data_IF_349147425981
#
_entry.id   IF_349147425981
#
_cell.length_a   1.000
_cell.length_b   1.000
_cell.length_c   1.000
_cell.angle_alpha   90.00
_cell.angle_beta   90.00
_cell.angle_gamma   90.00
#
_symmetry.space_group_name_H-M   'P 1'
#
loop_
_entity.id
_entity.type
_entity.pdbx_description
1 polymer ?
#
# COMPACT_ATOMS: atom_id res chain seq x y z
N UNK A 1 -27.90 48.99 -42.76
CA UNK A 1 -28.28 48.13 -43.37
C UNK A 1 -27.05 46.72 -42.30
N UNK A 2 -27.89 45.68 -41.68
CA UNK A 2 -28.78 45.83 -41.14
C UNK A 2 -27.98 45.06 -39.90
N UNK A 3 -28.44 45.36 -38.66
CA UNK A 3 -28.51 44.69 -37.55
C UNK A 3 -29.53 43.57 -37.55
N UNK A 4 -28.94 42.03 -37.59
CA UNK A 4 -29.90 41.00 -37.73
C UNK A 4 -30.32 40.69 -36.48
N UNK A 5 -31.82 41.35 -36.22
CA UNK A 5 -32.63 41.13 -35.79
C UNK A 5 -33.04 39.44 -35.37
N UNK A 6 -32.19 38.90 -34.38
CA UNK A 6 -33.14 37.29 -33.74
C UNK A 6 -33.91 37.36 -32.69
N UNK A 7 -35.02 37.63 -33.11
CA UNK A 7 -35.55 37.51 -31.92
C UNK A 7 -36.19 36.00 -31.29
N UNK A 8 -35.63 35.32 -31.93
CA UNK A 8 -35.29 33.61 -30.88
C UNK A 8 -34.38 33.65 -29.96
N UNK A 9 -32.91 34.58 -29.58
CA UNK A 9 -32.18 34.54 -28.52
C UNK A 9 -32.96 35.45 -27.14
N UNK A 10 -33.77 36.50 -27.49
CA UNK A 10 -34.61 36.75 -26.40
C UNK A 10 -35.33 35.79 -25.42
N UNK A 11 -35.99 34.90 -26.49
CA UNK A 11 -37.12 34.10 -25.89
C UNK A 11 -36.48 32.75 -24.92
N UNK A 12 -35.58 32.75 -25.56
CA UNK A 12 -34.46 31.70 -24.85
C UNK A 12 -33.74 32.35 -22.99
N UNK A 13 -33.25 33.46 -23.27
CA UNK A 13 -32.82 34.22 -22.14
C UNK A 13 -33.99 34.22 -21.13
N UNK A 14 -34.89 34.59 -21.52
CA UNK A 14 -36.18 35.15 -20.76
C UNK A 14 -36.82 33.76 -19.89
N UNK A 15 -36.82 32.55 -20.36
CA UNK A 15 -37.25 31.35 -20.38
C UNK A 15 -36.17 30.72 -19.38
N UNK A 16 -34.59 30.75 -19.85
CA UNK A 16 -33.79 30.32 -18.80
C UNK A 16 -33.48 30.54 -17.62
N UNK A 17 -33.63 31.77 -17.37
CA UNK A 17 -33.10 32.92 -16.52
C UNK A 17 -34.10 32.02 -14.66
N UNK A 18 -35.02 32.47 -14.89
CA UNK A 18 -35.90 31.87 -13.58
C UNK A 18 -35.58 30.12 -13.47
N UNK A 19 -35.17 29.49 -14.26
CA UNK A 19 -35.19 28.11 -14.00
C UNK A 19 -33.06 28.23 -13.37
N UNK A 20 -32.34 28.78 -13.54
CA UNK A 20 -31.10 28.67 -13.21
C UNK A 20 -31.14 29.47 -11.80
N UNK A 21 -32.19 30.40 -11.90
CA UNK A 21 -32.37 30.88 -10.44
C UNK A 21 -32.91 29.88 -9.41
N UNK A 22 -33.80 29.32 -9.73
CA UNK A 22 -34.06 27.97 -9.16
C UNK A 22 -33.18 27.11 -8.81
N UNK A 23 -32.61 26.41 -10.07
CA UNK A 23 -31.11 25.55 -9.83
C UNK A 23 -30.34 26.53 -8.37
N UNK A 24 -29.71 27.51 -8.99
CA UNK A 24 -28.92 28.06 -7.69
C UNK A 24 -29.77 27.95 -6.03
N UNK A 25 -30.94 28.06 -6.37
CA UNK A 25 -31.69 28.21 -4.60
C UNK A 25 -31.43 26.80 -4.11
N UNK A 26 -32.11 25.64 -5.08
CA UNK A 26 -31.47 24.00 -4.88
C UNK A 26 -29.99 23.53 -3.92
N UNK A 27 -29.51 24.39 -4.99
CA UNK A 27 -28.36 23.69 -4.91
C UNK A 27 -27.72 24.54 -3.25
N UNK A 28 -28.13 25.68 -3.42
CA UNK A 28 -27.91 26.45 -1.94
C UNK A 28 -28.22 26.29 -0.96
N UNK A 29 -29.39 25.64 -1.16
CA UNK A 29 -30.02 24.96 0.48
C UNK A 29 -29.43 24.14 0.85
N UNK A 30 -29.11 22.73 -0.48
CA UNK A 30 -28.12 21.93 -0.45
C UNK A 30 -26.45 21.86 0.25
N UNK A 31 -26.45 23.12 0.02
CA UNK A 31 -24.98 23.54 0.22
C UNK A 31 -24.78 23.81 1.92
N UNK A 32 -25.77 24.34 2.19
CA UNK A 32 -25.75 24.73 3.91
C UNK A 32 -26.10 23.39 4.64
N UNK A 33 -26.76 22.25 4.00
CA UNK A 33 -27.20 21.48 4.91
C UNK A 33 -26.30 20.84 5.06
N UNK A 34 -24.86 20.68 3.87
CA UNK A 34 -23.77 19.84 3.66
C UNK A 34 -22.68 20.76 4.77
N UNK A 35 -22.35 22.25 4.98
CA UNK A 35 -21.95 22.77 5.60
C UNK A 35 -22.55 22.59 6.98
N UNK A 36 -23.83 22.49 7.64
CA UNK A 36 -24.34 22.14 8.82
C UNK A 36 -23.76 20.60 9.46
N UNK A 37 -23.65 19.84 8.28
CA UNK A 37 -23.55 18.36 8.70
C UNK A 37 -21.89 18.13 8.94
N UNK A 38 -21.06 18.74 8.02
CA UNK A 38 -19.62 18.71 8.10
C UNK A 38 -18.82 19.67 9.40
N UNK A 39 -20.09 20.53 10.23
CA UNK A 39 -19.51 21.83 11.68
C UNK A 39 -18.88 23.00 10.40
N UNK A 40 -19.16 23.56 9.41
CA UNK A 40 -18.05 24.12 8.23
C UNK A 40 -18.69 25.57 9.11
N UNK A 41 -18.47 26.60 9.98
CA UNK A 41 -18.52 27.96 10.14
C UNK A 41 -19.01 28.32 9.11
N UNK A 42 -17.64 28.56 8.23
CA UNK A 42 -17.53 29.29 7.11
C UNK A 42 -18.17 28.72 5.23
N UNK A 43 -18.72 29.11 4.73
CA UNK A 43 -18.78 28.62 3.50
C UNK A 43 -17.96 28.44 2.03
N UNK A 44 -16.51 29.02 2.50
CA UNK A 44 -15.53 28.91 1.75
C UNK A 44 -15.03 27.66 1.64
N UNK A 45 -14.52 27.72 -0.06
CA UNK A 45 -14.27 26.41 -0.73
C UNK A 45 -13.02 26.15 -0.01
N UNK A 46 -11.98 27.06 0.70
CA UNK A 46 -10.62 26.70 1.52
C UNK A 46 -11.64 25.36 2.64
N UNK A 47 -12.29 26.29 3.53
CA UNK A 47 -13.54 25.20 4.32
C UNK A 47 -13.56 24.25 4.06
N UNK A 48 -14.60 23.87 2.90
CA UNK A 48 -14.69 22.49 2.30
C UNK A 48 -14.31 21.73 1.71
N UNK A 49 -12.79 22.34 0.97
CA UNK A 49 -11.61 21.56 0.98
C UNK A 49 -11.24 21.06 2.18
N UNK A 50 -10.87 21.81 2.79
CA UNK A 50 -10.05 20.82 4.22
C UNK A 50 -11.23 20.27 5.24
N UNK A 51 -12.75 20.45 5.26
CA UNK A 51 -13.50 19.23 5.83
C UNK A 51 -13.84 17.30 4.76
N UNK A 52 -13.48 18.35 3.43
CA UNK A 52 -13.39 16.49 2.42
C UNK A 52 -11.87 15.86 2.74
N UNK A 53 -10.98 17.07 2.52
CA UNK A 53 -9.85 16.19 2.92
C UNK A 53 -9.79 15.39 4.44
N UNK A 54 -10.05 16.30 5.37
CA UNK A 54 -10.31 15.34 6.87
C UNK A 54 -11.13 14.15 6.80
N UNK A 55 -12.46 14.29 6.01
CA UNK A 55 -13.28 13.19 5.92
C UNK A 55 -12.49 11.91 5.41
N UNK A 56 -11.86 12.62 3.80
CA UNK A 56 -11.06 11.75 3.31
C UNK A 56 -9.67 10.50 4.28
N UNK A 57 -9.84 11.69 4.74
CA UNK A 57 -8.31 11.13 5.91
C UNK A 57 -8.65 10.29 6.77
N UNK A 58 -9.79 10.80 7.10
CA UNK A 58 -10.52 9.76 8.30
C UNK A 58 -11.51 8.06 8.06
N UNK A 59 -11.79 8.63 7.32
CA UNK A 59 -12.58 7.34 5.82
C UNK A 59 -11.15 6.64 5.62
N UNK A 60 -10.34 6.80 5.11
CA UNK A 60 -8.60 5.84 5.00
C UNK A 60 -8.32 5.40 6.28
N UNK A 61 -8.23 5.95 7.02
CA UNK A 61 -7.88 5.59 8.56
C UNK A 61 -8.59 4.79 9.44
N UNK A 62 -9.82 4.80 9.20
CA UNK A 62 -10.76 3.62 10.23
C UNK A 62 -10.54 2.05 8.93
N UNK A 63 -10.19 2.77 7.67
CA UNK A 63 -10.48 1.51 6.61
C UNK A 63 -8.79 0.79 7.16
N UNK A 64 -8.19 1.62 7.46
CA UNK A 64 -6.79 0.95 7.73
C UNK A 64 -7.10 0.42 9.16
N UNK A 65 -7.58 0.80 10.32
CA UNK A 65 -7.51 0.32 11.55
C UNK A 65 -9.02 -0.91 11.08
N UNK A 66 -10.15 -0.68 10.64
CA UNK A 66 -10.23 -2.04 10.61
C UNK A 66 -9.84 -3.43 9.55
N UNK A 67 -8.82 -2.93 8.64
CA UNK A 67 -8.23 -3.80 7.96
C UNK A 67 -6.94 -4.87 9.50
N UNK A 68 -6.51 -3.52 10.02
CA UNK A 68 -5.82 -4.34 11.37
C UNK A 68 -6.05 -4.90 11.91
N UNK A 69 -7.20 -5.06 12.19
CA UNK A 69 -8.41 -5.37 13.24
C UNK A 69 -8.82 -6.87 12.81
N UNK A 70 -9.08 -7.08 11.66
CA UNK A 70 -9.32 -8.22 11.01
C UNK A 70 -8.22 -9.12 10.47
N UNK A 71 -6.75 -8.46 10.21
CA UNK A 71 -5.82 -9.50 11.12
C UNK A 71 -5.37 -9.63 12.03
N UNK A 72 -5.55 -8.89 13.33
CA UNK A 72 -5.26 -9.37 14.54
C UNK A 72 -6.68 -10.60 14.80
N UNK A 73 -7.73 -10.22 14.61
CA UNK A 73 -8.37 -11.57 14.90
C UNK A 73 -8.30 -12.86 13.59
N UNK A 74 -8.00 -12.72 12.63
CA UNK A 74 -7.50 -14.36 11.74
C UNK A 74 -6.25 -14.65 12.79
N UNK A 75 -5.37 -13.68 13.38
CA UNK A 75 -4.28 -14.30 13.95
C UNK A 75 -4.72 -14.63 15.63
N UNK A 76 -5.53 -14.38 16.45
CA UNK A 76 -5.86 -14.67 17.51
C UNK A 76 -6.82 -16.03 17.20
N UNK A 77 -7.84 -16.16 15.98
CA UNK A 77 -8.14 -17.12 16.02
C UNK A 77 -7.40 -18.59 15.84
N UNK A 78 -6.23 -18.50 15.15
CA UNK A 78 -5.18 -19.37 14.56
C UNK A 78 -5.00 -19.38 15.94
N UNK A 79 -4.27 -18.50 17.02
CA UNK A 79 -3.44 -19.35 17.85
C UNK A 79 -4.79 -19.92 19.25
N UNK A 80 -6.50 -19.57 18.97
CA UNK A 80 -7.18 -20.21 19.68
C UNK A 80 -7.05 -21.51 19.36
N UNK A 81 -7.33 -21.96 17.85
CA UNK A 81 -7.50 -23.28 17.30
C UNK A 81 -5.99 -24.20 17.37
N UNK A 82 -4.78 -23.17 17.70
CA UNK A 82 -3.74 -24.17 18.33
C UNK A 82 -3.81 -24.25 19.52
N UNK A 83 -4.32 -23.57 20.80
CA UNK A 83 -4.47 -23.61 22.02
C UNK A 83 -5.59 -24.89 22.05
N UNK A 84 -6.77 -25.22 21.81
CA UNK A 84 -7.38 -25.68 21.27
C UNK A 84 -7.00 -27.31 21.72
N UNK A 85 -6.11 -27.72 20.08
CA UNK A 85 -5.85 -28.32 19.55
C UNK A 85 -4.69 -29.26 20.86
N UNK A 86 -3.52 -27.74 21.51
CA UNK A 86 -2.40 -28.60 22.37
C UNK A 86 -3.26 -29.24 23.26
N UNK A 87 -4.63 -28.00 24.22
CA UNK A 87 -5.32 -28.57 25.62
C UNK A 87 -6.04 -30.10 24.92
N UNK A 88 -6.42 -30.62 23.71
CA UNK A 88 -7.03 -31.93 23.71
C UNK A 88 -5.92 -33.14 23.10
N UNK A 89 -4.49 -32.44 23.16
CA UNK A 89 -3.41 -33.70 22.92
C UNK A 89 -2.73 -33.06 24.77
N UNK A 90 -2.43 -32.19 25.39
CA UNK A 90 -2.77 -32.73 26.90
C UNK A 90 -3.24 -34.03 27.77
N UNK A 91 -4.44 -33.40 27.05
CA UNK A 91 -6.51 -34.68 27.61
C UNK A 91 -5.23 -36.27 27.24
N UNK A 92 -5.67 -36.48 26.00
CA UNK A 92 -5.20 -37.47 25.21
C UNK A 92 -4.05 -38.05 25.59
N UNK A 93 -2.61 -37.28 26.28
CA UNK A 93 -1.58 -37.77 27.21
C UNK A 93 -1.70 -38.02 28.28
N UNK A 94 -2.70 -37.10 28.88
CA UNK A 94 -3.11 -37.64 30.57
C UNK A 94 -3.69 -38.90 30.40
N UNK A 95 -5.32 -39.25 29.52
CA UNK A 95 -5.40 -40.33 29.46
C UNK A 95 -4.69 -41.22 28.96
N UNK A 96 -3.77 -41.46 28.87
CA UNK A 96 -2.77 -42.61 28.04
C UNK A 96 -1.72 -42.62 28.86
N UNK A 97 -1.57 -41.53 30.02
CA UNK A 97 -0.30 -41.98 31.39
C UNK A 97 -1.31 -42.76 32.36
N UNK A 98 -2.44 -42.40 32.56
CA UNK A 98 -3.40 -42.44 33.57
C UNK A 98 -3.85 -44.46 33.55
N UNK A 99 -4.48 -44.12 31.89
CA UNK A 99 -4.47 -46.04 31.88
C UNK A 99 -2.98 -46.77 31.69
N UNK A 100 -1.71 -46.38 31.58
CA UNK A 100 -0.59 -46.75 31.62
C UNK A 100 -0.24 -46.81 33.31
N UNK A 101 -0.34 -46.39 33.74
CA UNK A 101 -0.14 -46.14 34.98
C UNK A 101 -1.00 -47.35 36.11
N UNK A 102 -2.36 -47.54 35.33
CA UNK A 102 -3.08 -48.83 35.53
C UNK A 102 -2.50 -49.76 35.63
N UNK A 103 -1.86 -50.44 34.14
CA UNK A 103 -1.50 -51.21 33.96
C UNK A 103 -0.25 -51.43 34.59
N UNK A 104 0.39 -52.44 35.46
CA UNK A 104 1.57 -52.62 36.43
C UNK A 104 3.04 -52.62 35.20
N UNK A 105 3.07 -51.84 34.02
CA UNK A 105 4.31 -51.68 33.45
C UNK A 105 5.37 -51.99 34.26
N UNK A 106 6.12 -53.13 33.46
CA UNK A 106 7.34 -53.69 34.28
C UNK A 106 8.59 -52.01 34.36
N UNK A 107 9.49 -51.86 35.51
CA UNK A 107 10.47 -50.49 34.81
C UNK A 107 11.21 -50.56 34.04
N UNK A 108 11.47 -52.18 33.38
CA UNK A 108 12.38 -52.39 32.50
C UNK A 108 11.84 -51.65 31.22
N UNK A 109 10.25 -51.32 30.96
CA UNK A 109 9.77 -51.05 29.74
C UNK A 109 9.53 -49.61 29.89
N UNK A 110 9.35 -49.12 31.33
CA UNK A 110 9.55 -47.17 31.53
C UNK A 110 10.86 -46.95 31.03
N UNK A 111 12.36 -47.90 31.18
CA UNK A 111 13.66 -47.00 30.92
C UNK A 111 13.82 -47.63 29.54
N UNK A 112 13.23 -48.37 28.52
CA UNK A 112 13.75 -48.41 27.24
C UNK A 112 12.95 -47.43 26.51
N UNK A 113 11.72 -46.94 27.28
CA UNK A 113 10.73 -45.55 26.71
C UNK A 113 11.40 -44.36 26.58
N UNK A 114 11.80 -44.16 28.33
CA UNK A 114 12.92 -43.07 28.61
C UNK A 114 13.43 -43.20 27.96
N UNK A 115 14.80 -43.78 27.39
CA UNK A 115 16.16 -44.04 26.39
C UNK A 115 15.48 -43.79 25.00
N UNK A 116 14.29 -44.28 24.36
CA UNK A 116 13.57 -43.82 23.32
C UNK A 116 13.26 -42.58 23.11
N UNK A 117 13.07 -41.99 23.84
CA UNK A 117 12.13 -40.47 23.89
C UNK A 117 13.56 -39.53 24.32
N UNK A 118 14.66 -39.99 25.24
CA UNK A 118 15.74 -38.71 24.85
C UNK A 118 16.59 -39.28 23.38
N UNK A 119 16.45 -39.97 22.87
CA UNK A 119 16.94 -40.50 21.42
C UNK A 119 16.04 -39.39 20.52
N UNK A 120 14.94 -39.38 20.45
CA UNK A 120 13.90 -38.89 19.50
C UNK A 120 14.10 -37.25 19.98
N UNK A 121 14.12 -36.66 20.99
CA UNK A 121 14.52 -35.31 21.74
C UNK A 121 15.57 -34.26 21.03
N UNK A 122 16.88 -35.32 20.71
CA UNK A 122 17.64 -35.31 20.65
C UNK A 122 17.89 -35.29 18.90
N UNK A 123 17.41 -35.80 18.27
CA UNK A 123 16.78 -35.84 16.90
C UNK A 123 16.41 -34.64 16.30
N UNK A 124 15.08 -34.28 17.32
CA UNK A 124 14.22 -33.32 16.89
C UNK A 124 15.09 -31.67 17.25
N UNK A 125 15.76 -31.51 18.27
CA UNK A 125 17.17 -30.51 18.56
C UNK A 125 18.01 -30.35 17.38
N UNK A 126 18.34 -31.20 17.29
CA UNK A 126 19.27 -31.74 15.85
C UNK A 126 18.63 -31.05 14.49
N UNK A 127 17.46 -31.34 14.50
CA UNK A 127 16.41 -30.57 13.39
C UNK A 127 16.20 -29.68 12.96
N UNK A 128 15.87 -28.86 14.77
CA UNK A 128 15.75 -27.62 15.07
C UNK A 128 16.62 -26.83 14.86
N UNK A 129 18.11 -27.08 14.87
CA UNK A 129 19.61 -26.60 14.99
C UNK A 129 19.89 -26.30 13.68
N UNK A 130 19.29 -27.51 12.66
CA UNK A 130 19.73 -27.32 11.60
C UNK A 130 19.16 -26.55 10.68
N UNK A 131 17.80 -25.91 11.02
CA UNK A 131 16.75 -25.31 10.09
C UNK A 131 17.02 -24.13 10.44
N UNK A 132 17.38 -23.37 11.84
CA UNK A 132 17.74 -21.96 12.37
C UNK A 132 18.99 -21.74 11.33
N UNK A 133 19.73 -22.31 11.75
CA UNK A 133 21.15 -22.46 10.59
C UNK A 133 21.08 -22.11 8.97
N UNK A 134 19.86 -23.14 8.75
CA UNK A 134 19.55 -22.74 7.42
C UNK A 134 19.15 -21.39 7.18
N UNK A 135 17.98 -20.96 7.75
CA UNK A 135 17.67 -20.11 8.06
C UNK A 135 18.20 -18.52 8.17
N UNK A 136 19.48 -18.38 8.99
CA UNK A 136 20.31 -17.53 9.21
C UNK A 136 21.17 -17.41 7.79
N UNK A 137 21.99 -18.38 7.47
CA UNK A 137 22.14 -18.37 5.93
C UNK A 137 21.17 -17.46 4.55
N UNK A 138 19.40 -18.43 4.91
CA UNK A 138 19.20 -17.40 3.74
C UNK A 138 18.52 -16.15 3.90
N UNK A 139 19.01 -15.58 5.48
CA UNK A 139 18.73 -13.49 5.79
C UNK A 139 19.85 -13.29 5.47
N UNK A 140 20.86 -13.71 5.77
CA UNK A 140 22.65 -13.22 5.30
C UNK A 140 22.40 -13.28 3.42
N UNK A 141 21.79 -14.41 2.62
CA UNK A 141 21.61 -13.99 1.16
C UNK A 141 20.44 -13.18 1.20
N UNK A 142 19.71 -13.19 1.57
CA UNK A 142 18.57 -11.68 0.90
C UNK A 142 19.19 -10.51 1.42
N UNK A 143 19.96 -10.53 2.48
CA UNK A 143 20.61 -8.93 2.83
C UNK A 143 21.45 -8.40 1.49
N UNK A 144 22.59 -9.35 1.61
CA UNK A 144 23.12 -9.36 0.31
C UNK A 144 22.49 -9.01 -1.24
N UNK A 145 21.37 -9.49 -1.42
CA UNK A 145 20.76 -9.29 -2.55
C UNK A 145 20.03 -7.84 -2.58
N UNK A 146 19.62 -7.74 -0.76
CA UNK A 146 19.18 -5.83 -0.72
C UNK A 146 19.74 -5.24 -1.15
N UNK A 147 21.40 -5.24 -0.87
CA UNK A 147 22.47 -4.46 -0.97
C UNK A 147 22.82 -4.28 -2.01
N UNK A 148 22.44 -5.30 -2.83
CA UNK A 148 22.78 -5.03 -4.15
C UNK A 148 21.87 -4.25 -4.87
N UNK A 149 20.49 -4.62 -4.80
CA UNK A 149 19.20 -3.26 -4.92
C UNK A 149 19.40 -2.13 -4.78
N UNK A 150 20.09 -1.89 -3.16
CA UNK A 150 20.03 -0.34 -2.78
C UNK A 150 21.34 0.14 -3.68
N UNK A 151 22.31 -0.61 -3.65
CA UNK A 151 23.34 0.35 -5.15
C UNK A 151 22.93 0.14 -6.37
N UNK A 152 21.67 -0.38 -7.17
CA UNK A 152 21.19 -0.03 -8.17
C UNK A 152 19.79 0.98 -7.73
N UNK A 153 19.73 1.54 -6.70
CA UNK A 153 18.49 2.33 -6.39
C UNK A 153 19.01 3.77 -7.03
N UNK A 154 18.58 4.14 -8.17
CA UNK A 154 18.77 5.44 -9.15
C UNK A 154 18.59 5.08 -10.25
N UNK A 155 19.22 4.18 -10.89
CA UNK A 155 18.89 3.79 -12.12
C UNK A 155 17.88 3.53 -12.83
N UNK A 156 17.91 4.03 -13.79
CA UNK A 156 16.09 3.94 -14.73
C UNK A 156 16.23 2.35 -14.68
N UNK A 157 14.41 2.16 -14.33
CA UNK A 157 14.49 0.42 -14.33
C UNK A 157 15.32 -0.38 -16.17
N UNK A 158 14.85 0.49 -17.35
CA UNK A 158 15.58 0.22 -18.66
C UNK A 158 17.08 1.17 -18.76
N UNK A 159 17.34 0.54 -18.81
CA UNK A 159 19.60 0.97 -18.79
C UNK A 159 19.23 1.72 -20.39
N UNK A 160 18.44 0.70 -21.61
CA UNK A 160 18.50 0.47 -22.83
C UNK A 160 17.44 2.15 -22.94
N UNK A 161 16.84 2.40 -22.51
CA UNK A 161 15.42 3.79 -23.02
C UNK A 161 16.59 4.31 -22.39
N UNK A 162 17.15 4.77 -21.03
CA UNK A 162 18.02 5.67 -20.89
C UNK A 162 19.28 6.33 -21.67
N UNK A 163 19.77 5.24 -22.11
CA UNK A 163 20.88 5.47 -23.64
C UNK A 163 20.19 6.19 -24.65
N UNK A 164 19.33 5.78 -25.02
CA UNK A 164 18.03 6.30 -26.48
C UNK A 164 18.18 7.60 -25.84
N UNK A 165 17.81 7.93 -25.10
CA UNK A 165 17.15 9.23 -24.78
C UNK A 165 18.20 10.30 -24.08
N UNK A 166 19.30 9.71 -23.58
CA UNK A 166 20.73 10.17 -23.75
C UNK A 166 21.51 10.89 -25.25
N UNK A 167 21.57 9.86 -25.99
CA UNK A 167 21.37 10.20 -27.35
C UNK A 167 20.75 11.01 -28.22
N UNK A 168 19.52 10.87 -27.85
CA UNK A 168 18.58 11.83 -28.55
C UNK A 168 18.86 13.29 -28.22
N UNK A 169 18.95 12.92 -27.09
CA UNK A 169 19.29 14.54 -26.00
C UNK A 169 20.37 15.36 -26.12
N UNK A 170 21.56 14.40 -26.36
CA UNK A 170 22.69 15.44 -27.44
C UNK A 170 22.60 15.26 -28.38
N UNK A 171 21.74 15.03 -29.21
CA UNK A 171 21.68 15.55 -30.52
C UNK A 171 21.29 16.80 -30.89
N UNK A 172 20.19 16.52 -30.33
CA UNK A 172 18.91 18.05 -30.33
C UNK A 172 19.96 19.03 -29.62
N UNK A 173 20.97 18.51 -28.69
CA UNK A 173 21.43 20.03 -27.89
C UNK A 173 22.45 20.91 -29.30
N UNK A 174 23.25 19.10 -29.75
CA UNK A 174 24.10 19.70 -30.98
C UNK A 174 23.17 20.76 -32.06
N UNK A 175 22.09 20.02 -32.32
CA UNK A 175 21.52 21.29 -33.55
C UNK A 175 21.45 22.58 -33.14
N UNK A 176 21.15 22.29 -31.78
CA UNK A 176 20.87 23.80 -31.10
C UNK A 176 22.19 24.62 -30.92
N UNK A 177 23.42 24.04 -30.71
CA UNK A 177 24.68 24.75 -30.69
C UNK A 177 25.15 24.66 -31.96
N UNK A 178 24.70 24.38 -33.43
CA UNK A 178 24.80 24.82 -34.29
C UNK A 178 23.99 25.81 -35.34
N UNK A 179 23.00 25.98 -34.38
CA UNK A 179 22.12 26.88 -35.00
C UNK A 179 22.29 28.31 -34.23
N UNK A 180 22.53 28.05 -33.12
CA UNK A 180 23.53 29.51 -32.39
C UNK A 180 24.71 29.93 -33.08
N UNK A 181 25.30 29.12 -33.45
CA UNK A 181 26.83 29.23 -34.33
C UNK A 181 26.79 30.37 -35.61
N UNK A 182 25.54 29.47 -36.25
CA UNK A 182 25.02 30.23 -37.41
C UNK A 182 24.33 31.41 -37.24
N UNK A 183 23.89 31.55 -36.49
CA UNK A 183 23.08 32.90 -35.44
C UNK A 183 24.00 33.99 -35.61
N UNK A 184 24.84 33.46 -34.55
CA UNK A 184 26.25 34.44 -34.28
C UNK A 184 27.15 35.05 -35.25
N UNK A 185 27.05 33.74 -36.61
CA UNK A 185 27.87 34.24 -38.15
C UNK A 185 27.14 35.37 -38.79
N UNK A 186 25.60 35.42 -38.75
CA UNK A 186 24.55 36.27 -38.97
C UNK A 186 25.22 37.66 -38.71
N UNK A 187 24.43 37.66 -37.40
CA UNK A 187 25.05 38.77 -36.90
C UNK A 187 26.02 39.51 -36.61
N UNK A 188 27.28 38.86 -37.01
CA UNK A 188 28.56 39.27 -37.75
C UNK A 188 28.82 39.76 -38.54
N UNK A 189 28.13 39.27 -39.70
CA UNK A 189 28.54 39.48 -41.00
C UNK A 189 27.05 40.86 -41.15
N UNK A 190 25.87 41.52 -40.84
CA UNK A 190 25.63 42.50 -40.54
C UNK A 190 25.68 43.76 -39.72
N UNK A 191 26.72 43.39 -39.34
CA UNK A 191 27.41 44.95 -38.31
C UNK A 191 28.88 45.47 -39.02
N UNK A 192 28.78 45.07 -40.79
CA UNK A 192 29.51 46.11 -41.61
C UNK A 192 28.77 46.62 -42.28
#
# INVERSE_FOLDING_TARGET
MDASYHPRRRILQKELSPLWSQISKTDFISSLVVADLLEIDDVSFSSYSSAILQLSARAQNSEKSLNLLLLVERELKSHLAAMVHEERLMDSWIERLSGELATSESTSALERRREALLKNAKEHRAMLEAIVAANERRAEAIEAKRAQLRSFRGLPPNLNLARQQLKSARAAQMALIQLRERLLGQMAEGVV
#
